data_IF_642505308870
#
_entry.id   IF_642505308870
#
_cell.length_a   1.000
_cell.length_b   1.000
_cell.length_c   1.000
_cell.angle_alpha   90.00
_cell.angle_beta   90.00
_cell.angle_gamma   90.00
#
_symmetry.space_group_name_H-M   'P 1'
#
loop_
_entity.id
_entity.type
_entity.pdbx_description
1 polymer ?
#
# COMPACT_ATOMS: atom_id res chain seq x y z
N UNK A 1 -28.78 9.91 11.46
CA UNK A 1 -28.49 9.92 9.96
C UNK A 1 -28.95 8.73 9.36
N UNK A 2 -30.00 9.12 8.20
CA UNK A 2 -30.26 7.63 7.69
C UNK A 2 -29.41 7.61 7.07
N UNK A 3 -28.84 5.90 6.77
CA UNK A 3 -27.49 5.25 5.64
C UNK A 3 -28.41 5.43 4.50
N UNK A 4 -28.35 5.95 3.10
CA UNK A 4 -28.54 4.98 2.13
C UNK A 4 -28.09 3.89 1.84
N UNK A 5 -28.75 2.88 2.17
CA UNK A 5 -28.54 1.41 1.67
C UNK A 5 -28.64 1.20 0.30
N UNK A 6 -27.19 1.59 -0.38
CA UNK A 6 -27.61 0.97 -2.14
C UNK A 6 -27.89 -0.41 -1.98
N UNK A 7 -29.29 -1.11 -2.77
CA UNK A 7 -29.53 -2.56 -2.76
C UNK A 7 -28.88 -2.92 -4.18
N UNK A 8 -28.09 -3.74 -3.66
CA UNK A 8 -27.48 -5.00 -4.86
C UNK A 8 -26.19 -5.56 -4.90
N UNK A 9 -25.32 -4.86 -4.18
CA UNK A 9 -23.66 -5.39 -4.34
C UNK A 9 -23.25 -6.27 -3.26
N UNK A 10 -22.86 -7.22 -3.71
CA UNK A 10 -22.25 -7.38 -2.24
C UNK A 10 -21.07 -6.79 -2.25
N UNK A 11 -20.71 -6.31 -0.87
CA UNK A 11 -19.46 -4.94 -0.62
C UNK A 11 -18.25 -5.32 -0.91
N UNK A 12 -17.66 -6.64 -1.34
CA UNK A 12 -17.09 -7.40 -1.85
C UNK A 12 -16.95 -8.57 -3.01
N UNK A 13 -17.82 -7.74 -3.88
CA UNK A 13 -17.44 -8.15 -5.57
C UNK A 13 -15.54 -8.20 -6.01
N UNK A 14 -15.14 -9.33 -6.59
CA UNK A 14 -13.91 -9.40 -7.30
C UNK A 14 -13.66 -8.12 -8.08
N UNK A 15 -13.48 -7.34 -8.19
CA UNK A 15 -13.13 -6.43 -9.48
C UNK A 15 -11.46 -6.64 -10.22
N UNK A 16 -11.76 -6.75 -11.40
CA UNK A 16 -10.36 -7.62 -12.18
C UNK A 16 -9.31 -6.08 -11.87
N UNK A 17 -7.83 -6.43 -11.86
CA UNK A 17 -7.31 -5.41 -11.62
C UNK A 17 -7.33 -4.69 -13.28
N UNK A 18 -5.83 -3.50 -13.23
CA UNK A 18 -5.74 -3.08 -14.30
C UNK A 18 -4.42 -2.85 -14.58
N UNK A 19 -3.54 -3.88 -13.68
CA UNK A 19 -2.49 -4.01 -13.77
C UNK A 19 -1.27 -3.22 -14.13
N UNK A 20 -1.68 -1.42 -13.63
CA UNK A 20 -1.08 -0.24 -13.96
C UNK A 20 -1.73 0.95 -12.88
N UNK A 21 -0.90 1.76 -12.63
CA UNK A 21 -1.34 2.71 -11.83
C UNK A 21 -0.98 4.00 -12.30
N UNK A 22 -1.37 5.42 -11.94
CA UNK A 22 -0.55 6.17 -11.68
C UNK A 22 -0.74 7.40 -10.31
N UNK A 23 -0.39 8.39 -9.98
CA UNK A 23 -0.59 8.98 -9.23
C UNK A 23 -1.83 9.44 -8.70
N UNK A 24 -2.83 9.85 -9.96
CA UNK A 24 -3.93 10.48 -10.00
C UNK A 24 -4.97 9.98 -9.51
N UNK A 25 -4.97 8.23 -9.53
CA UNK A 25 -5.35 6.89 -9.47
C UNK A 25 -5.56 6.57 -8.47
N UNK A 26 -4.51 7.04 -7.55
CA UNK A 26 -3.64 6.70 -6.11
C UNK A 26 -4.94 6.99 -5.26
N UNK A 27 -5.31 6.47 -4.34
CA UNK A 27 -6.01 7.89 -2.69
C UNK A 27 -5.07 8.93 -2.09
N UNK A 28 -5.54 9.62 -1.66
CA UNK A 28 -4.92 10.64 -1.54
C UNK A 28 -3.77 10.83 0.06
N UNK A 29 -3.91 9.70 0.68
CA UNK A 29 -2.22 9.68 1.48
C UNK A 29 -1.57 8.38 0.56
N UNK A 30 -1.93 7.45 0.17
CA UNK A 30 -1.10 7.13 -1.05
C UNK A 30 -0.58 8.08 -2.40
N UNK A 31 -1.12 8.83 -2.40
CA UNK A 31 -0.29 9.95 -3.24
C UNK A 31 0.86 10.78 -2.73
N UNK A 32 0.90 10.79 -1.35
CA UNK A 32 1.70 11.61 -0.73
C UNK A 32 2.92 10.74 -0.35
N UNK A 33 2.88 9.47 -0.32
CA UNK A 33 3.47 8.64 -0.03
C UNK A 33 4.50 8.36 -1.58
N UNK A 34 3.55 8.61 -2.27
CA UNK A 34 4.62 8.37 -3.73
C UNK A 34 5.16 9.37 -4.48
N UNK A 35 4.64 10.66 -3.71
CA UNK A 35 5.38 11.96 -3.89
C UNK A 35 6.64 11.92 -3.27
N UNK A 36 6.81 11.54 -1.67
CA UNK A 36 8.39 11.49 -1.36
C UNK A 36 8.49 10.67 -1.72
N UNK A 37 8.46 9.28 -2.32
CA UNK A 37 9.40 8.03 -2.60
C UNK A 37 10.18 8.73 -3.86
N UNK A 38 9.15 9.49 -5.04
CA UNK A 38 9.62 9.90 -6.12
C UNK A 38 10.83 10.80 -5.91
N UNK A 39 10.39 12.25 -5.03
CA UNK A 39 11.38 12.99 -4.35
C UNK A 39 12.71 12.52 -3.97
N UNK A 40 12.65 11.52 -3.09
CA UNK A 40 14.12 10.19 -2.61
C UNK A 40 14.62 9.58 -4.13
N UNK A 41 14.14 9.93 -5.30
CA UNK A 41 14.67 8.96 -6.55
C UNK A 41 14.30 7.85 -6.38
N UNK A 42 13.50 7.33 -5.85
CA UNK A 42 12.75 5.66 -6.01
C UNK A 42 12.38 5.60 -7.47
N UNK A 43 12.80 4.54 -7.83
CA UNK A 43 13.08 3.65 -9.18
C UNK A 43 11.14 2.76 -9.10
N UNK A 44 11.44 1.70 -8.13
CA UNK A 44 11.06 0.28 -7.84
C UNK A 44 10.42 0.01 -6.65
N UNK A 45 9.12 0.07 -6.36
CA UNK A 45 8.84 -0.19 -4.88
C UNK A 45 8.67 -2.23 -4.73
N UNK A 46 8.81 -2.83 -3.80
CA UNK A 46 8.97 -3.85 -3.71
C UNK A 46 7.98 -4.59 -2.60
N UNK A 47 6.89 -4.68 -2.77
CA UNK A 47 6.18 -5.23 -2.02
C UNK A 47 5.46 -6.94 -1.67
N UNK A 48 4.89 -7.50 -0.59
CA UNK A 48 4.37 -8.41 -0.47
C UNK A 48 3.29 -8.63 0.01
N UNK A 49 2.19 -9.61 -0.23
CA UNK A 49 0.94 -10.08 -0.11
C UNK A 49 0.88 -11.34 0.09
N UNK A 50 -0.37 -11.40 1.06
CA UNK A 50 -1.02 -12.48 1.84
C UNK A 50 -2.55 -12.42 1.98
N UNK A 51 -3.33 -13.42 1.63
CA UNK A 51 -4.40 -13.62 2.08
C UNK A 51 -5.28 -15.12 2.25
N UNK A 52 -6.21 -14.88 2.75
CA UNK A 52 -6.85 -16.36 2.99
C UNK A 52 -7.92 -15.91 4.10
N UNK A 53 -9.42 -16.65 3.97
CA UNK A 53 -10.13 -16.49 5.01
C UNK A 53 -10.63 -14.87 4.72
N UNK A 54 -11.26 -14.01 5.32
CA UNK A 54 -11.41 -12.96 5.31
C UNK A 54 -10.85 -11.80 4.18
N UNK A 55 -9.73 -11.54 4.38
CA UNK A 55 -9.44 -10.26 3.22
C UNK A 55 -8.13 -10.54 3.03
N UNK A 56 -7.43 -9.67 2.25
CA UNK A 56 -6.05 -9.70 1.92
C UNK A 56 -5.25 -8.75 2.11
N UNK A 57 -4.28 -8.73 2.54
CA UNK A 57 -2.97 -7.40 2.81
C UNK A 57 -2.25 -7.59 1.80
N UNK A 58 -1.71 -6.71 2.02
CA UNK A 58 0.02 -5.92 1.42
C UNK A 58 0.75 -5.24 2.03
N UNK A 59 2.10 -5.68 2.30
CA UNK A 59 2.97 -5.12 3.03
C UNK A 59 4.03 -4.56 2.31
N UNK A 60 4.54 -3.24 2.63
CA UNK A 60 5.85 -2.43 2.20
C UNK A 60 7.10 -3.66 2.31
N UNK A 61 7.89 -3.75 1.54
CA UNK A 61 9.31 -4.51 1.68
C UNK A 61 10.82 -3.69 1.75
N UNK A 62 10.30 -3.54 0.69
CA UNK A 62 12.08 -1.65 0.31
C UNK A 62 11.66 -1.31 -0.94
N UNK A 63 12.33 -0.63 -1.30
CA UNK A 63 12.81 0.22 -2.37
C UNK A 63 13.98 -0.23 -3.50
N UNK A 64 13.66 -0.06 -4.66
CA UNK A 64 15.36 0.33 -5.66
C UNK A 64 15.42 2.18 -6.00
N UNK A 65 16.53 2.26 -5.73
CA UNK A 65 17.08 3.72 -6.26
C UNK A 65 17.78 3.46 -7.34
N UNK A 66 18.87 4.61 -8.23
CA UNK A 66 19.17 3.94 -9.41
C UNK A 66 20.65 3.17 -9.05
N UNK A 67 21.30 2.98 -7.50
CA UNK A 67 22.63 2.37 -7.21
C UNK A 67 22.28 1.48 -6.58
N UNK A 68 21.36 1.36 -5.79
CA UNK A 68 21.34 0.46 -4.47
C UNK A 68 19.37 0.51 -4.55
N UNK A 69 19.90 -1.20 -3.49
CA UNK A 69 17.86 -1.47 -2.63
C UNK A 69 18.63 -0.97 -1.25
N UNK A 70 17.05 -0.53 -0.90
CA UNK A 70 16.79 0.17 0.87
C UNK A 70 15.82 -1.08 1.07
N UNK A 71 16.29 -1.32 2.20
CA UNK A 71 14.87 -2.81 2.90
C UNK A 71 14.28 -1.41 3.50
N UNK A 72 13.28 -2.24 4.18
CA UNK A 72 11.94 -1.08 4.51
C UNK A 72 12.21 -0.56 6.00
N UNK A 73 13.51 -1.57 7.12
CA UNK A 73 13.47 -0.97 8.31
C UNK A 73 14.63 0.63 7.81
N UNK A 74 15.80 0.36 7.28
CA UNK A 74 16.42 1.32 6.93
C UNK A 74 15.85 2.69 6.43
N UNK A 75 14.59 2.20 5.52
CA UNK A 75 14.07 3.51 4.46
C UNK A 75 12.96 4.11 6.02
N UNK A 76 12.32 3.04 6.53
CA UNK A 76 11.14 3.55 7.77
C UNK A 76 11.91 4.62 8.66
N UNK A 77 13.30 4.10 9.22
CA UNK A 77 14.08 4.92 9.70
C UNK A 77 14.44 6.54 8.99
N UNK A 78 15.05 6.49 7.94
CA UNK A 78 14.93 7.95 7.13
C UNK A 78 14.05 8.73 6.73
N UNK A 79 12.59 7.71 6.66
CA UNK A 79 11.43 8.48 6.77
C UNK A 79 10.74 8.98 7.93
N UNK A 80 11.05 8.52 8.76
CA UNK A 80 10.60 8.80 10.35
C UNK A 80 10.92 10.82 10.73
N UNK A 81 12.51 10.61 9.97
CA UNK A 81 12.73 12.48 10.39
C UNK A 81 11.88 12.76 9.84
N UNK A 82 11.68 12.55 8.93
CA UNK A 82 10.60 13.31 7.41
C UNK A 82 9.35 14.25 7.66
N UNK A 83 9.51 14.17 6.39
CA UNK A 83 7.66 14.70 6.66
C UNK A 83 6.63 13.81 6.44
N UNK A 84 7.48 12.40 6.04
CA UNK A 84 6.01 11.20 6.36
C UNK A 84 5.94 11.09 8.16
N UNK A 85 7.08 11.11 8.72
CA UNK A 85 7.24 11.04 10.40
C UNK A 85 5.96 11.77 11.25
N UNK A 86 5.54 13.27 10.36
CA UNK A 86 4.84 14.01 11.13
C UNK A 86 3.66 14.06 10.23
N UNK A 87 3.19 13.38 9.71
CA UNK A 87 1.83 13.16 8.29
C UNK A 87 0.99 12.81 10.10
N UNK A 88 -0.36 13.37 9.27
CA UNK A 88 -1.19 12.93 10.01
C UNK A 88 -2.48 12.50 8.69
N UNK A 89 -3.02 11.51 9.12
CA UNK A 89 -4.41 11.30 8.13
C UNK A 89 -5.86 11.04 8.81
N UNK A 90 -6.94 11.11 8.52
CA UNK A 90 -8.36 10.49 9.43
C UNK A 90 -8.06 8.78 8.97
N UNK A 91 -7.15 8.60 8.70
CA UNK A 91 -7.27 6.67 8.25
C UNK A 91 -6.49 6.60 9.71
N UNK A 92 -4.55 6.99 9.67
CA UNK A 92 -4.51 7.10 10.90
C UNK A 92 -4.84 7.42 12.41
N UNK A 93 -5.85 8.42 12.58
CA UNK A 93 -5.89 8.56 13.68
C UNK A 93 -7.25 7.70 13.40
N UNK A 94 -7.92 6.95 13.04
CA UNK A 94 -8.92 6.00 13.07
C UNK A 94 -8.18 4.49 13.68
N UNK A 95 -7.11 4.23 12.74
CA UNK A 95 -6.61 2.93 13.46
C UNK A 95 -5.81 3.10 15.04
N UNK A 96 -5.44 4.22 15.05
CA UNK A 96 -4.65 5.00 16.57
C UNK A 96 -5.28 4.93 17.37
N UNK A 97 -6.80 5.16 17.01
CA UNK A 97 -7.86 5.71 18.44
C UNK A 97 -7.77 5.03 19.88
N UNK A 98 -7.75 3.92 19.75
CA UNK A 98 -7.64 2.72 20.58
C UNK A 98 -6.25 2.91 21.36
N UNK A 99 -5.27 2.31 20.62
CA UNK A 99 -3.62 2.63 20.89
C UNK A 99 -2.84 3.19 21.32
N UNK A 100 -3.50 4.88 21.47
CA UNK A 100 -2.58 6.00 21.90
C UNK A 100 -2.05 6.72 20.56
N UNK A 101 -1.16 7.42 20.85
CA UNK A 101 -0.26 8.53 19.28
C UNK A 101 0.47 7.83 18.91
N UNK A 102 0.60 7.42 17.95
CA UNK A 102 1.85 6.72 17.20
C UNK A 102 3.14 7.54 16.74
N UNK A 103 3.94 6.67 17.24
CA UNK A 103 5.60 7.31 16.61
C UNK A 103 5.60 7.29 15.56
N UNK A 104 6.65 8.50 14.69
CA UNK A 104 7.18 8.55 13.48
C UNK A 104 7.07 7.77 13.09
N UNK A 105 7.96 6.64 13.55
CA UNK A 105 8.41 5.41 12.69
C UNK A 105 6.90 4.55 11.93
N UNK A 106 5.75 4.37 13.42
CA UNK A 106 4.35 3.87 13.42
C UNK A 106 3.59 4.56 12.24
N UNK A 107 3.89 5.65 12.00
CA UNK A 107 3.18 6.82 10.82
C UNK A 107 3.95 6.18 9.62
N UNK A 108 5.08 6.36 9.36
CA UNK A 108 6.12 5.72 8.21
C UNK A 108 5.48 4.66 7.54
N UNK A 109 5.52 3.24 8.58
CA UNK A 109 5.25 2.09 8.19
C UNK A 109 3.58 1.91 7.83
N UNK A 110 2.11 2.82 8.34
CA UNK A 110 1.27 3.16 8.00
C UNK A 110 0.92 3.51 6.57
N UNK A 111 1.82 4.44 6.45
CA UNK A 111 1.49 4.75 4.83
C UNK A 111 2.03 4.15 3.91
N UNK A 112 3.42 3.82 4.25
CA UNK A 112 3.98 2.71 3.37
C UNK A 112 2.94 1.52 3.11
N UNK A 113 2.53 0.41 4.04
CA UNK A 113 1.03 -0.20 4.03
C UNK A 113 0.05 -0.01 3.51
N UNK A 114 -0.32 1.79 3.14
CA UNK A 114 -1.43 2.02 2.93
C UNK A 114 -1.18 2.16 1.34
N UNK A 115 0.50 2.55 1.06
CA UNK A 115 0.58 2.60 -0.36
C UNK A 115 0.72 0.82 -1.03
N UNK A 116 0.68 -0.01 -0.04
CA UNK A 116 1.35 -1.35 -0.75
C UNK A 116 0.07 -2.23 -0.81
N UNK A 117 -1.01 -1.47 -0.05
CA UNK A 117 -1.82 -2.01 -0.22
C UNK A 117 -2.76 -1.64 -1.50
N UNK A 118 -3.06 -0.54 -1.61
CA UNK A 118 -3.38 0.35 -3.00
C UNK A 118 -2.39 -0.23 -4.41
N UNK A 119 -1.46 -0.48 -4.59
CA UNK A 119 -1.25 -1.28 -4.96
C UNK A 119 -1.25 -2.58 -5.50
N UNK A 120 -1.77 -3.50 -4.13
CA UNK A 120 -1.71 -4.74 -4.50
C UNK A 120 -3.31 -4.84 -5.00
N UNK A 121 -4.12 -3.69 -4.56
CA UNK A 121 -5.77 -3.41 -5.32
C UNK A 121 -5.29 -3.36 -6.68
N UNK A 122 -4.55 -2.73 -7.33
CA UNK A 122 -4.34 -2.48 -9.07
C UNK A 122 -3.89 -3.76 -9.71
N UNK A 123 -2.99 -4.65 -8.91
CA UNK A 123 -2.33 -5.45 -9.73
C UNK A 123 -3.74 -7.14 -9.34
N UNK A 124 -4.39 -6.96 -8.17
CA UNK A 124 -5.07 -8.26 -7.71
C UNK A 124 -6.47 -8.04 -7.99
N UNK A 125 -6.91 -7.23 -7.60
CA UNK A 125 -8.00 -6.20 -7.95
C UNK A 125 -8.87 -5.91 -6.50
N UNK A 126 -9.93 -5.09 -6.06
CA UNK A 126 -10.65 -5.25 -4.98
C UNK A 126 -10.92 -6.41 -4.58
N UNK A 127 -10.81 -6.61 -2.94
CA UNK A 127 -10.96 -7.73 -2.59
C UNK A 127 -10.44 -8.80 -2.60
N UNK A 128 -8.85 -8.93 -3.25
CA UNK A 128 -8.09 -9.78 -3.03
C UNK A 128 -7.67 -10.23 -1.53
N UNK A 129 -7.92 -12.01 -1.74
CA UNK A 129 -7.42 -12.21 -0.38
C UNK A 129 -8.66 -12.67 0.37
N UNK A 130 -9.88 -12.26 -0.09
CA UNK A 130 -11.20 -13.13 0.76
C UNK A 130 -11.39 -14.60 -0.70
N UNK A 131 -11.90 -15.70 0.25
CA UNK A 131 -12.12 -16.69 0.34
C UNK A 131 -11.58 -17.69 0.49
N UNK A 132 -11.87 -18.99 0.23
CA UNK A 132 -11.26 -20.09 1.12
C UNK A 132 -10.20 -20.63 0.51
N UNK A 133 -9.71 -19.74 -0.70
CA UNK A 133 -8.39 -19.76 -0.84
C UNK A 133 -7.09 -19.06 -0.02
N UNK A 134 -5.49 -20.29 0.19
CA UNK A 134 -5.04 -18.67 0.57
C UNK A 134 -3.70 -18.59 -0.59
N UNK A 135 -3.42 -16.87 -0.39
CA UNK A 135 -2.91 -16.50 -1.78
C UNK A 135 -1.98 -16.01 -0.80
N UNK A 136 0.04 -16.07 -1.07
CA UNK A 136 1.01 -15.24 -0.68
C UNK A 136 1.81 -15.36 -1.46
N UNK A 137 2.34 -13.77 -1.90
CA UNK A 137 3.30 -13.64 -3.26
C UNK A 137 3.77 -12.16 -2.87
N UNK A 138 4.81 -12.15 -3.71
CA UNK A 138 5.71 -10.50 -4.26
C UNK A 138 5.60 -10.04 -5.54
N UNK A 139 5.44 -8.97 -5.09
CA UNK A 139 5.19 -7.85 -6.65
C UNK A 139 6.09 -6.50 -6.50
N UNK A 140 7.06 -5.82 -7.54
CA UNK A 140 7.04 -5.18 -7.50
C UNK A 140 6.66 -3.82 -8.76
N UNK A 141 6.64 -2.55 -8.05
CA UNK A 141 5.48 -1.05 -8.94
C UNK A 141 6.95 -0.18 -9.15
N UNK A 142 6.98 -0.25 -10.68
CA UNK A 142 7.32 0.96 -11.16
C UNK A 142 7.22 2.44 -11.23
N UNK A 143 7.71 3.20 -10.44
CA UNK A 143 7.18 4.33 -10.51
C UNK A 143 7.52 5.64 -11.38
N UNK A 144 7.90 5.04 -12.31
CA UNK A 144 8.26 5.99 -13.84
C UNK A 144 7.06 5.86 -14.77
N UNK A 145 6.98 4.18 -15.13
CA UNK A 145 6.16 3.63 -15.64
C UNK A 145 4.58 3.56 -15.24
N UNK A 146 4.21 3.51 -14.00
CA UNK A 146 2.87 2.75 -13.45
C UNK A 146 3.24 1.32 -13.35
N UNK A 147 3.96 0.69 -13.88
CA UNK A 147 3.61 -0.86 -14.49
C UNK A 147 3.84 -1.56 -12.98
N UNK A 148 2.59 -2.28 -12.84
CA UNK A 148 2.73 -3.68 -11.55
C UNK A 148 2.96 -5.00 -11.77
N UNK A 149 4.51 -5.40 -11.75
CA UNK A 149 4.37 -7.32 -12.27
C UNK A 149 4.37 -8.01 -10.93
N UNK A 150 3.96 -8.97 -10.65
CA UNK A 150 3.41 -10.02 -9.80
C UNK A 150 5.30 -10.75 -9.79
N UNK A 151 5.64 -10.79 -9.01
CA UNK A 151 7.02 -11.33 -8.67
C UNK A 151 6.30 -13.51 -8.32
N UNK A 152 6.30 -13.95 -9.44
CA UNK A 152 6.01 -15.10 -9.12
C UNK A 152 7.35 -16.09 -8.42
N UNK A 153 7.12 -16.93 -7.21
CA UNK A 153 8.54 -17.50 -6.99
C UNK A 153 9.16 -18.60 -7.98
N UNK A 154 9.94 -17.79 -8.24
CA UNK A 154 10.77 -19.42 -9.34
C UNK A 154 11.11 -20.20 -7.89
#
# INVERSE_FOLDING_TARGET
MPYFKYRGKRKYEYELASGQFNRENLDPDSRQVFDVLRDLGVKVIYCRYNGGGDEGFAHFSGVKLEDRIIEFDDLKYQLAEGSLGSKTSQYLRSYYHSLGEPSPEQRVEFFLDLLASSLATFLLGQGYGTGEYSMKGSFRANLETGEITDEQRQ
#
